data_IF_900187242991
#
_entry.id   IF_900187242991
#
_cell.length_a   1.000
_cell.length_b   1.000
_cell.length_c   1.000
_cell.angle_alpha   90.00
_cell.angle_beta   90.00
_cell.angle_gamma   90.00
#
_symmetry.space_group_name_H-M   'P 1'
#
loop_
_entity.id
_entity.type
_entity.pdbx_description
1 polymer ?
#
# COMPACT_ATOMS: atom_id res chain seq x y z
N UNK A 1 14.58 -22.14 0.86
CA UNK A 1 15.26 -23.12 2.29
C UNK A 1 14.78 -22.39 3.60
N UNK A 2 14.64 -23.15 4.54
CA UNK A 2 13.95 -22.72 5.84
C UNK A 2 14.97 -21.66 6.81
N UNK A 3 14.60 -20.72 6.96
CA UNK A 3 15.31 -19.85 7.72
C UNK A 3 14.20 -19.64 9.09
N UNK A 4 15.06 -18.85 10.14
CA UNK A 4 14.94 -18.83 11.36
C UNK A 4 14.22 -17.00 11.49
N UNK A 5 13.25 -17.06 11.79
CA UNK A 5 12.36 -15.35 11.92
C UNK A 5 12.08 -15.29 13.40
N UNK A 6 12.15 -13.94 14.04
CA UNK A 6 11.52 -13.60 14.70
C UNK A 6 10.39 -12.56 14.72
N UNK A 7 8.86 -13.19 15.07
CA UNK A 7 8.04 -11.92 15.08
C UNK A 7 7.71 -11.28 16.51
N UNK A 8 7.68 -9.59 16.73
CA UNK A 8 7.27 -9.08 17.67
C UNK A 8 6.51 -8.17 17.26
N UNK A 9 5.31 -8.62 18.14
CA UNK A 9 4.31 -8.56 18.67
C UNK A 9 2.95 -9.08 18.01
N UNK A 10 1.78 -9.19 18.29
CA UNK A 10 0.54 -10.56 18.05
C UNK A 10 -0.48 -9.87 18.00
N UNK A 11 -0.63 -8.42 17.64
CA UNK A 11 -1.99 -8.12 17.13
C UNK A 11 -2.67 -8.90 16.32
N UNK A 12 -3.63 -8.70 15.41
CA UNK A 12 -4.29 -9.65 14.25
C UNK A 12 -2.78 -9.15 13.02
N UNK A 13 -2.29 -8.61 13.03
CA UNK A 13 -1.49 -8.83 11.71
C UNK A 13 -0.40 -9.26 12.17
N UNK A 14 0.53 -8.88 13.45
CA UNK A 14 1.37 -9.70 13.46
C UNK A 14 1.28 -11.23 13.72
N UNK A 15 0.03 -11.60 14.16
CA UNK A 15 -0.22 -12.68 14.31
C UNK A 15 -0.65 -13.47 13.02
N UNK A 16 -1.02 -12.87 11.60
CA UNK A 16 -1.05 -13.56 10.40
C UNK A 16 0.56 -13.53 9.87
N UNK A 17 1.37 -12.29 10.20
CA UNK A 17 2.28 -12.80 10.00
C UNK A 17 3.36 -14.14 10.48
N UNK A 18 2.78 -14.18 11.77
CA UNK A 18 3.86 -15.36 11.87
C UNK A 18 3.03 -17.19 11.89
N UNK A 19 2.02 -17.20 11.70
CA UNK A 19 1.01 -17.80 10.89
C UNK A 19 1.85 -18.18 9.27
N UNK A 20 1.74 -17.02 8.48
CA UNK A 20 2.08 -17.52 7.53
C UNK A 20 3.68 -17.91 7.53
N UNK A 21 4.52 -17.64 7.79
CA UNK A 21 5.95 -18.04 8.10
C UNK A 21 5.74 -19.65 8.97
N UNK A 22 5.19 -19.58 9.71
CA UNK A 22 4.53 -20.97 10.43
C UNK A 22 4.58 -22.18 8.89
N UNK A 23 3.47 -21.69 7.89
CA UNK A 23 2.68 -22.62 7.10
C UNK A 23 4.22 -22.53 6.13
N UNK A 24 4.26 -21.34 5.38
CA UNK A 24 6.07 -21.64 4.74
C UNK A 24 6.82 -22.58 5.30
N UNK A 25 6.77 -23.00 6.70
CA UNK A 25 8.06 -24.20 6.92
C UNK A 25 9.15 -23.21 7.91
N UNK A 26 9.21 -22.02 8.02
CA UNK A 26 9.92 -21.46 8.67
C UNK A 26 9.85 -21.24 10.07
N UNK A 27 11.28 -21.82 10.91
CA UNK A 27 11.64 -21.73 12.12
C UNK A 27 10.96 -20.59 12.63
N UNK A 28 9.75 -20.15 13.45
CA UNK A 28 9.14 -19.22 13.96
C UNK A 28 9.61 -18.73 15.42
N UNK A 29 9.96 -17.61 16.15
CA UNK A 29 10.17 -17.22 17.25
C UNK A 29 9.20 -15.91 17.44
N UNK A 30 8.26 -16.04 18.59
CA UNK A 30 7.29 -15.05 18.90
C UNK A 30 7.42 -14.38 19.96
N UNK A 31 6.96 -13.22 20.23
CA UNK A 31 7.11 -12.47 21.44
C UNK A 31 5.77 -11.43 21.08
N UNK A 32 5.20 -11.59 22.35
CA UNK A 32 4.16 -10.16 22.83
C UNK A 32 4.20 -9.46 24.37
N UNK A 33 4.72 -8.36 24.50
CA UNK A 33 4.10 -7.37 25.73
C UNK A 33 2.69 -8.68 26.47
N UNK A 34 2.11 -8.58 26.35
CA UNK A 34 0.74 -9.32 27.13
C UNK A 34 0.78 -10.31 26.78
N UNK A 35 0.44 -11.58 28.03
CA UNK A 35 1.07 -12.81 27.65
C UNK A 35 -0.13 -13.36 27.19
N UNK A 36 -0.44 -14.97 26.85
CA UNK A 36 -1.58 -15.76 26.11
C UNK A 36 -1.43 -15.19 24.87
N UNK A 37 -1.14 -14.36 24.16
CA UNK A 37 -1.11 -14.11 22.45
C UNK A 37 -0.68 -14.94 21.63
N UNK A 38 0.07 -15.56 22.40
CA UNK A 38 0.90 -16.67 21.58
C UNK A 38 1.03 -18.13 21.95
N UNK A 39 -0.52 -18.60 22.29
CA UNK A 39 -1.15 -20.08 22.07
C UNK A 39 -1.52 -20.71 21.27
N UNK A 40 -2.53 -19.75 20.33
CA UNK A 40 -2.76 -20.24 19.03
C UNK A 40 -1.47 -20.52 17.82
N UNK A 41 -0.74 -19.63 17.85
CA UNK A 41 0.75 -19.50 17.19
C UNK A 41 1.84 -20.80 17.69
N UNK A 42 2.12 -20.82 19.05
CA UNK A 42 2.50 -21.98 19.86
C UNK A 42 1.90 -23.27 19.53
N UNK A 43 0.49 -23.53 19.11
CA UNK A 43 0.23 -24.72 19.22
C UNK A 43 -0.15 -25.22 17.58
N UNK A 44 0.38 -24.33 17.05
CA UNK A 44 0.99 -24.47 15.32
C UNK A 44 2.46 -24.73 15.08
N UNK A 45 3.48 -24.35 16.41
CA UNK A 45 4.79 -24.45 16.35
C UNK A 45 5.70 -23.59 16.41
N UNK A 46 5.19 -22.67 16.50
CA UNK A 46 5.59 -21.20 17.01
C UNK A 46 6.67 -21.47 18.77
N UNK A 47 8.06 -21.35 18.39
CA UNK A 47 8.68 -21.06 20.04
C UNK A 47 8.47 -19.76 20.59
N UNK A 48 7.53 -19.99 21.18
CA UNK A 48 6.93 -18.43 22.56
C UNK A 48 8.50 -18.05 23.49
N UNK A 49 8.49 -17.02 22.99
CA UNK A 49 10.39 -16.35 23.72
C UNK A 49 9.15 -15.54 24.55
N UNK A 50 10.16 -15.92 26.16
CA UNK A 50 9.89 -15.34 27.71
C UNK A 50 9.84 -13.95 27.77
N UNK A 51 10.63 -13.35 26.69
CA UNK A 51 11.46 -11.95 27.12
C UNK A 51 11.68 -11.74 25.30
N UNK A 52 11.55 -10.31 25.21
CA UNK A 52 12.14 -9.29 23.44
C UNK A 52 13.44 -9.74 23.09
N UNK A 53 14.16 -9.74 24.11
CA UNK A 53 15.58 -9.73 24.34
C UNK A 53 15.73 -11.30 23.66
N UNK A 54 15.26 -12.29 24.81
CA UNK A 54 15.76 -13.73 23.74
C UNK A 54 14.47 -13.91 22.73
N UNK A 55 13.86 -13.53 22.16
CA UNK A 55 13.42 -13.84 21.08
C UNK A 55 14.20 -12.89 19.72
N UNK A 56 14.57 -11.92 20.18
CA UNK A 56 15.77 -11.25 18.85
C UNK A 56 16.76 -11.81 18.85
N UNK A 57 17.48 -12.68 19.66
CA UNK A 57 18.64 -13.09 19.59
C UNK A 57 17.99 -14.88 19.32
N UNK A 58 17.45 -15.06 19.19
CA UNK A 58 17.21 -16.86 18.72
C UNK A 58 17.10 -16.86 17.14
N UNK A 59 17.13 -16.06 16.60
CA UNK A 59 16.64 -15.10 15.00
C UNK A 59 17.56 -14.35 14.35
N UNK A 60 18.24 -14.77 12.99
CA UNK A 60 18.97 -13.30 12.51
C UNK A 60 18.53 -12.19 12.08
N UNK A 61 16.60 -13.02 11.55
CA UNK A 61 15.54 -11.57 11.15
C UNK A 61 14.64 -11.98 12.13
N UNK A 62 14.32 -9.91 12.37
CA UNK A 62 13.00 -10.21 13.70
C UNK A 62 12.54 -9.29 12.36
N UNK A 63 11.17 -9.60 12.39
CA UNK A 63 9.42 -8.81 11.99
C UNK A 63 9.00 -8.30 12.83
N UNK A 64 8.76 -7.00 13.00
CA UNK A 64 8.06 -6.25 14.16
C UNK A 64 6.84 -5.92 13.61
N UNK A 65 5.83 -5.67 14.21
CA UNK A 65 4.27 -5.45 13.83
C UNK A 65 3.87 -5.15 15.28
N UNK A 66 4.07 -3.60 16.04
CA UNK A 66 3.40 -3.23 16.99
C UNK A 66 2.86 -2.09 16.52
N UNK A 67 1.98 -1.33 17.31
CA UNK A 67 1.02 -0.38 17.57
C UNK A 67 1.39 0.61 16.99
N UNK A 68 2.90 1.23 17.48
CA UNK A 68 3.08 2.82 17.19
C UNK A 68 4.56 2.79 17.39
N UNK A 69 5.24 3.63 16.67
CA UNK A 69 6.75 3.42 16.31
C UNK A 69 7.30 3.92 17.80
N UNK A 70 6.63 4.55 18.60
CA UNK A 70 7.36 4.52 20.55
C UNK A 70 7.34 3.23 20.52
N UNK A 71 6.06 2.76 20.89
CA UNK A 71 6.36 0.81 21.30
C UNK A 71 7.27 0.19 20.31
N UNK A 72 7.92 0.54 19.38
CA UNK A 72 9.00 0.07 18.51
C UNK A 72 10.09 0.08 19.06
N UNK A 73 10.43 1.76 19.22
CA UNK A 73 11.51 2.02 20.40
C UNK A 73 11.82 1.48 21.59
N UNK A 74 10.72 1.72 22.37
CA UNK A 74 9.94 0.77 23.81
C UNK A 74 10.80 -0.16 24.19
N UNK A 75 10.51 -1.24 23.20
CA UNK A 75 10.78 -2.74 22.65
C UNK A 75 12.42 -2.66 22.15
N UNK A 76 12.56 -1.90 21.21
CA UNK A 76 13.89 -2.29 20.47
C UNK A 76 15.43 -1.29 21.08
N UNK A 77 14.73 -0.74 21.71
CA UNK A 77 16.15 0.80 22.43
C UNK A 77 17.14 -0.30 23.30
N UNK A 78 16.33 -1.02 24.53
CA UNK A 78 17.15 -1.62 25.06
C UNK A 78 17.91 -2.73 24.72
N UNK A 79 17.71 -3.39 23.97
CA UNK A 79 18.63 -4.48 22.95
C UNK A 79 18.81 -3.76 21.90
N UNK A 80 19.54 -2.96 21.70
CA UNK A 80 19.97 -2.89 20.58
C UNK A 80 21.69 -3.46 20.71
N UNK A 81 22.00 -3.92 21.49
CA UNK A 81 23.48 -4.47 21.83
C UNK A 81 23.12 -5.80 21.07
N UNK A 82 22.02 -6.45 21.34
CA UNK A 82 21.86 -8.24 20.82
C UNK A 82 21.56 -8.06 19.39
N UNK A 83 21.17 -6.55 18.93
CA UNK A 83 20.13 -6.43 17.39
C UNK A 83 21.55 -6.13 16.16
N UNK A 84 22.94 -5.85 17.02
CA UNK A 84 24.02 -5.25 16.00
C UNK A 84 24.29 -6.69 15.29
N UNK A 85 24.41 -6.10 14.02
CA UNK A 85 24.41 -6.56 12.69
C UNK A 85 23.17 -7.70 12.61
N UNK A 86 22.11 -7.94 13.04
CA UNK A 86 20.96 -8.31 12.97
C UNK A 86 20.71 -7.87 11.78
N UNK A 87 19.32 -8.84 11.16
CA UNK A 87 18.13 -7.44 10.55
C UNK A 87 16.88 -7.87 11.08
N UNK A 88 16.16 -6.34 10.98
CA UNK A 88 14.69 -6.03 11.52
C UNK A 88 13.95 -5.18 10.35
N UNK A 89 13.09 -6.02 10.22
CA UNK A 89 12.46 -5.54 9.19
C UNK A 89 10.89 -4.65 9.93
N UNK A 90 10.57 -4.00 9.93
CA UNK A 90 9.77 -3.04 10.98
C UNK A 90 8.72 -2.80 9.91
N UNK A 91 7.35 -3.16 10.19
CA UNK A 91 5.72 -3.36 9.24
C UNK A 91 4.94 -2.38 10.28
N UNK A 92 5.46 -1.65 11.70
CA UNK A 92 4.68 -0.49 11.94
C UNK A 92 4.38 0.34 11.70
N UNK A 93 2.83 0.91 10.94
CA UNK A 93 2.57 1.81 10.70
C UNK A 93 2.67 3.18 11.25
N UNK A 94 3.19 4.24 10.95
CA UNK A 94 3.39 5.25 11.03
C UNK A 94 3.92 6.28 9.82
N UNK A 95 4.73 7.86 10.31
CA UNK A 95 5.27 9.06 9.22
C UNK A 95 6.22 8.74 8.76
N UNK A 96 6.52 8.95 7.35
CA UNK A 96 8.08 8.90 7.18
C UNK A 96 9.21 9.55 8.15
N UNK A 97 8.38 10.35 8.82
CA UNK A 97 9.27 10.95 9.69
C UNK A 97 9.76 10.13 11.26
N UNK A 98 9.07 8.90 11.51
CA UNK A 98 8.82 7.94 12.14
C UNK A 98 10.19 7.13 11.50
N UNK A 99 10.12 6.76 10.10
CA UNK A 99 10.84 5.78 9.84
C UNK A 99 12.32 6.39 9.63
N UNK A 100 12.29 7.26 9.06
CA UNK A 100 14.12 8.25 9.06
C UNK A 100 14.33 8.07 10.60
N UNK A 101 13.68 8.34 11.52
CA UNK A 101 14.06 8.33 13.06
C UNK A 101 14.55 7.01 13.38
N UNK A 102 14.04 6.02 12.90
CA UNK A 102 13.96 5.23 13.40
C UNK A 102 15.26 3.97 12.88
N UNK A 103 15.33 4.32 11.41
CA UNK A 103 16.68 4.11 10.51
C UNK A 103 17.87 5.25 10.96
N UNK A 104 17.87 6.07 11.48
CA UNK A 104 18.80 6.70 12.47
C UNK A 104 19.29 6.03 13.33
N UNK A 105 18.55 5.62 14.29
CA UNK A 105 18.86 5.09 15.39
C UNK A 105 19.28 3.15 14.89
N UNK A 106 19.08 2.82 14.38
CA UNK A 106 19.38 0.76 14.00
C UNK A 106 20.81 1.55 13.21
N UNK A 107 20.76 2.33 12.27
CA UNK A 107 22.48 2.70 11.40
C UNK A 107 23.81 3.18 12.92
N UNK A 108 22.86 3.87 13.86
CA UNK A 108 24.11 4.00 15.07
C UNK A 108 24.59 3.02 16.01
N UNK A 109 23.73 1.75 15.85
CA UNK A 109 23.50 0.30 16.58
C UNK A 109 24.02 -0.44 15.99
N UNK A 110 24.51 -0.08 14.48
CA UNK A 110 24.47 -1.50 13.88
C UNK A 110 23.74 -1.99 13.46
N UNK A 111 22.53 -1.84 13.10
CA UNK A 111 21.36 -2.55 13.16
C UNK A 111 20.95 -2.70 11.42
N UNK A 112 20.68 -3.68 10.91
CA UNK A 112 20.59 -3.90 9.57
C UNK A 112 19.07 -3.47 9.60
N UNK A 113 18.19 -2.42 8.82
CA UNK A 113 17.24 -2.32 9.02
C UNK A 113 16.07 -1.91 7.48
N UNK A 114 15.21 -2.70 7.94
CA UNK A 114 14.34 -2.02 6.80
C UNK A 114 12.36 -1.47 7.30
N UNK A 115 12.13 -0.85 6.64
CA UNK A 115 11.14 -0.04 7.40
C UNK A 115 9.90 -0.83 5.81
N UNK A 116 8.54 -1.28 6.29
CA UNK A 116 7.89 -1.83 5.37
C UNK A 116 6.59 -1.17 6.19
N UNK A 117 5.61 -1.33 4.69
CA UNK A 117 4.20 -1.30 4.76
C UNK A 117 3.38 -2.40 4.00
N UNK A 118 2.62 -3.01 5.10
CA UNK A 118 1.54 -4.10 4.57
C UNK A 118 0.00 -3.28 3.92
N UNK A 119 0.12 -3.52 2.57
CA UNK A 119 -0.87 -3.21 1.94
C UNK A 119 -2.01 -3.93 1.45
N UNK A 120 -2.79 -4.80 2.62
CA UNK A 120 -3.66 -5.90 2.51
C UNK A 120 -4.16 -5.98 4.28
N UNK A 121 -5.27 -6.71 4.33
CA UNK A 121 -5.85 -6.83 5.85
C UNK A 121 -4.97 -8.33 6.28
N UNK A 122 -5.26 -8.57 7.48
CA UNK A 122 -4.60 -9.70 7.75
C UNK A 122 -5.29 -11.01 7.36
N UNK A 123 -6.41 -11.37 7.36
CA UNK A 123 -6.52 -12.27 5.73
C UNK A 123 -6.31 -12.40 5.03
N UNK A 124 -5.20 -11.49 4.12
CA UNK A 124 -4.67 -11.54 3.19
C UNK A 124 -3.53 -11.93 3.24
N UNK A 125 -2.96 -11.97 4.31
CA UNK A 125 -1.65 -12.40 4.32
C UNK A 125 -0.99 -13.57 3.81
N UNK A 126 -0.23 -13.94 3.29
CA UNK A 126 0.34 -15.72 2.46
C UNK A 126 -0.16 -15.84 1.23
N UNK A 127 -0.87 -14.69 0.59
CA UNK A 127 -2.13 -14.82 -0.84
C UNK A 127 -0.72 -14.09 -1.68
N UNK A 128 -0.81 -14.66 -2.88
CA UNK A 128 -0.12 -13.87 -4.05
C UNK A 128 -0.32 -12.74 -4.14
N UNK A 129 -1.53 -12.29 -3.43
CA UNK A 129 -2.00 -10.71 -4.19
C UNK A 129 -1.73 -9.46 -2.60
N UNK A 130 -1.08 -10.10 -1.83
CA UNK A 130 -0.48 -9.48 -0.73
C UNK A 130 1.14 -9.11 -1.50
N UNK A 131 0.64 -7.22 -0.92
CA UNK A 131 1.57 -6.68 -1.51
C UNK A 131 2.36 -6.00 -0.35
N UNK A 132 3.34 -6.31 -0.32
CA UNK A 132 4.42 -5.39 0.97
C UNK A 132 5.33 -4.81 0.62
N UNK A 133 5.32 -3.39 0.74
CA UNK A 133 6.40 -2.80 0.27
C UNK A 133 7.73 -2.51 0.88
N UNK A 134 8.84 -2.38 1.05
CA UNK A 134 9.75 -2.11 1.56
C UNK A 134 10.80 -0.99 1.12
N UNK A 135 11.42 -0.46 2.32
CA UNK A 135 12.64 0.92 2.01
C UNK A 135 13.80 0.46 3.13
N UNK A 136 14.73 0.57 2.49
CA UNK A 136 16.04 0.43 3.10
C UNK A 136 17.22 -0.23 1.88
N UNK A 137 18.47 -0.36 2.49
CA UNK A 137 18.97 -0.82 1.44
C UNK A 137 19.06 -2.03 0.64
N UNK A 138 19.23 -2.04 -0.19
CA UNK A 138 18.83 -3.27 -0.75
C UNK A 138 19.78 -4.21 -0.83
N UNK A 139 20.70 -4.32 -0.63
CA UNK A 139 21.60 -6.07 0.27
C UNK A 139 20.66 -6.45 1.20
N UNK A 140 19.85 -5.77 2.07
CA UNK A 140 19.47 -6.10 3.05
C UNK A 140 18.09 -6.90 2.64
N UNK A 141 17.84 -5.80 1.72
CA UNK A 141 16.18 -6.46 1.22
C UNK A 141 16.56 -7.36 0.64
N UNK A 142 17.58 -7.67 -0.62
CA UNK A 142 17.75 -9.35 -1.03
C UNK A 142 18.46 -10.36 0.30
N UNK A 143 18.81 -10.00 0.84
CA UNK A 143 19.15 -11.23 1.72
C UNK A 143 17.75 -11.85 2.45
N UNK A 144 16.88 -10.78 3.18
CA UNK A 144 15.41 -11.68 3.39
C UNK A 144 14.50 -11.73 2.55
N UNK A 145 14.34 -11.40 1.29
CA UNK A 145 13.55 -10.96 0.28
C UNK A 145 12.94 -12.97 0.42
N UNK A 146 13.60 -13.68 0.32
CA UNK A 146 13.20 -15.13 0.29
C UNK A 146 12.35 -15.00 1.21
N UNK A 147 12.45 -15.10 2.77
CA UNK A 147 12.16 -15.48 3.47
C UNK A 147 10.22 -14.23 3.77
N UNK A 148 10.68 -13.41 3.49
CA UNK A 148 9.55 -11.92 3.24
C UNK A 148 8.04 -12.91 2.04
N UNK A 149 9.05 -13.38 0.80
CA UNK A 149 8.04 -13.74 0.10
C UNK A 149 7.18 -14.93 0.69
N UNK A 150 7.06 -15.82 1.84
CA UNK A 150 5.90 -16.53 3.02
C UNK A 150 5.07 -15.74 3.26
N UNK A 151 5.04 -14.33 2.96
CA UNK A 151 3.77 -13.06 3.71
C UNK A 151 3.06 -12.58 2.05
N UNK A 152 3.70 -12.78 1.03
CA UNK A 152 3.02 -12.37 0.06
C UNK A 152 4.45 -11.72 -1.21
N UNK A 153 3.76 -10.81 -1.75
CA UNK A 153 5.03 -10.48 -2.96
C UNK A 153 6.02 -9.10 -2.38
N UNK A 154 6.33 -9.44 -1.59
CA UNK A 154 7.87 -8.28 -1.48
C UNK A 154 8.77 -7.70 -2.82
N UNK A 155 8.77 -6.20 -2.16
CA UNK A 155 8.53 -5.11 -3.29
C UNK A 155 9.48 -3.97 -2.34
N UNK A 156 11.16 -3.92 -2.89
CA UNK A 156 11.36 -2.66 -2.74
C UNK A 156 11.41 -1.24 -3.82
N UNK A 157 11.26 -0.65 -2.87
CA UNK A 157 10.78 0.96 -3.13
C UNK A 157 11.65 2.11 -2.97
N UNK A 158 12.62 1.01 -2.76
CA UNK A 158 14.17 2.30 -2.81
C UNK A 158 14.78 2.11 -1.52
N UNK A 159 15.97 2.70 -1.22
CA UNK A 159 17.15 3.05 0.03
C UNK A 159 16.33 3.81 1.04
N UNK A 160 15.53 4.89 0.36
CA UNK A 160 14.81 5.51 1.41
C UNK A 160 14.04 4.82 2.44
N UNK A 161 13.65 4.35 3.57
CA UNK A 161 13.10 4.04 4.38
C UNK A 161 11.93 4.69 4.72
N UNK A 162 11.60 6.40 4.26
CA UNK A 162 10.58 6.71 4.36
C UNK A 162 9.65 6.33 2.81
N UNK A 163 10.10 5.92 2.23
CA UNK A 163 9.42 5.94 1.01
C UNK A 163 8.32 4.74 0.69
N UNK A 164 8.01 3.32 2.07
CA UNK A 164 7.02 2.96 1.63
C UNK A 164 5.89 3.33 2.14
N UNK A 165 5.82 4.38 3.68
CA UNK A 165 4.88 5.45 4.36
C UNK A 165 4.21 5.95 2.79
N UNK A 166 5.27 6.70 2.05
CA UNK A 166 4.54 7.63 0.79
C UNK A 166 3.89 7.02 -0.02
N UNK A 167 4.34 5.55 -0.40
CA UNK A 167 3.52 4.98 -1.50
C UNK A 167 2.60 4.36 -0.74
N UNK A 168 2.09 3.77 0.26
CA UNK A 168 0.86 3.78 1.28
C UNK A 168 0.00 4.20 0.96
N UNK A 169 0.15 5.93 1.61
CA UNK A 169 -0.59 6.85 1.41
C UNK A 169 -1.23 7.50 0.15
N UNK A 170 -0.11 7.51 -1.21
CA UNK A 170 -0.06 7.51 -2.54
C UNK A 170 -1.50 6.36 -3.16
N UNK A 171 -1.26 5.00 -2.84
CA UNK A 171 -2.62 4.16 -2.99
C UNK A 171 -3.15 4.02 -2.43
N UNK A 172 -3.65 4.67 -0.94
CA UNK A 172 -4.48 4.48 -0.71
C UNK A 172 -5.89 5.40 -1.38
N UNK A 173 -5.22 6.70 -1.51
CA UNK A 173 -5.97 7.56 -2.92
C UNK A 173 -6.44 7.82 -4.34
N UNK A 174 -5.14 6.68 -4.46
CA UNK A 174 -5.75 5.43 -5.54
C UNK A 174 -6.92 4.13 -5.42
N UNK A 175 -7.05 3.73 -3.97
CA UNK A 175 -8.12 2.88 -3.75
C UNK A 175 -9.19 3.67 -3.46
N UNK A 176 -9.46 4.95 -2.97
CA UNK A 176 -10.47 5.48 -2.87
C UNK A 176 -11.14 6.11 -3.96
N UNK A 177 -9.91 6.68 -4.75
CA UNK A 177 -10.13 6.83 -6.41
C UNK A 177 -11.42 6.05 -6.46
N UNK A 178 -10.46 4.61 -7.36
CA UNK A 178 -11.32 3.40 -7.68
C UNK A 178 -12.72 3.32 -7.13
N UNK A 179 -12.56 3.13 -5.65
CA UNK A 179 -13.88 2.71 -5.06
C UNK A 179 -14.96 3.76 -5.21
N UNK A 180 -14.65 4.98 -5.40
CA UNK A 180 -15.59 5.94 -5.11
C UNK A 180 -16.17 6.45 -6.95
N UNK A 181 -15.50 5.70 -7.88
CA UNK A 181 -15.62 5.76 -9.15
C UNK A 181 -16.43 4.53 -9.27
N UNK A 182 -16.15 3.38 -9.16
CA UNK A 182 -17.39 2.30 -9.25
C UNK A 182 -18.73 2.14 -8.08
N UNK A 183 -18.28 3.16 -7.36
CA UNK A 183 -20.19 3.09 -6.04
C UNK A 183 -21.15 3.91 -7.46
N UNK A 184 -20.29 5.10 -7.77
CA UNK A 184 -20.95 6.02 -8.72
C UNK A 184 -21.50 5.80 -9.88
N UNK A 185 -21.05 4.55 -10.75
CA UNK A 185 -21.20 3.88 -12.10
C UNK A 185 -22.24 3.02 -11.26
N UNK A 186 -21.88 2.38 -10.36
CA UNK A 186 -23.09 1.47 -9.56
C UNK A 186 -24.52 2.19 -9.30
N UNK A 187 -24.55 3.38 -8.99
CA UNK A 187 -25.63 4.07 -8.28
C UNK A 187 -26.07 4.29 -9.91
N UNK A 188 -25.31 4.94 -10.95
CA UNK A 188 -25.92 5.24 -12.27
C UNK A 188 -26.58 4.16 -12.94
N UNK A 189 -26.38 3.13 -12.87
CA UNK A 189 -26.74 2.06 -13.40
C UNK A 189 -27.85 1.47 -12.74
N UNK A 190 -28.05 1.25 -11.40
CA UNK A 190 -29.33 1.18 -10.37
C UNK A 190 -30.16 1.88 -10.85
N UNK A 191 -30.23 3.17 -11.16
CA UNK A 191 -30.83 4.48 -11.21
C UNK A 191 -31.70 4.39 -12.69
N UNK A 192 -31.52 3.40 -13.32
CA UNK A 192 -32.22 3.05 -14.80
C UNK A 192 -33.42 2.61 -14.68
N UNK A 193 -34.46 3.34 -13.72
CA UNK A 193 -35.60 3.12 -13.68
C UNK A 193 -36.28 1.45 -13.53
N UNK A 194 -37.77 0.81 -13.85
CA UNK A 194 -38.60 0.16 -12.99
C UNK A 194 -38.20 -1.00 -14.59
N UNK A 195 -37.51 -1.21 -15.02
CA UNK A 195 -37.42 -2.00 -15.71
C UNK A 195 -35.64 -2.56 -16.01
N UNK A 196 -35.19 -1.77 -15.07
CA UNK A 196 -33.66 -1.69 -14.93
C UNK A 196 -32.79 -3.15 -14.19
N UNK A 197 -32.74 -4.38 -14.72
CA UNK A 197 -32.49 -5.26 -13.62
C UNK A 197 -30.80 -5.43 -13.11
N UNK A 198 -29.99 -3.71 -13.93
CA UNK A 198 -29.03 -3.89 -13.60
C UNK A 198 -28.82 -3.72 -12.43
N UNK A 199 -27.65 -4.95 -11.71
CA UNK A 199 -27.84 -4.62 -10.03
C UNK A 199 -26.39 -4.72 -9.88
N UNK A 200 -25.53 -3.80 -8.85
CA UNK A 200 -23.92 -3.99 -8.75
C UNK A 200 -23.12 -4.99 -9.02
N UNK A 201 -23.82 -5.87 -9.05
CA UNK A 201 -22.57 -7.07 -8.80
C UNK A 201 -22.62 -7.49 -10.69
N UNK A 202 -23.73 -7.49 -11.34
CA UNK A 202 -23.27 -7.29 -12.44
C UNK A 202 -22.86 -6.23 -13.51
N UNK A 203 -23.00 -5.07 -12.58
CA UNK A 203 -21.91 -3.79 -13.04
C UNK A 203 -20.94 -4.32 -12.80
N UNK A 204 -20.07 -4.55 -11.79
CA UNK A 204 -19.22 -5.09 -11.57
C UNK A 204 -18.75 -5.82 -11.93
N UNK A 205 -19.06 -6.96 -12.68
CA UNK A 205 -18.46 -7.64 -13.92
C UNK A 205 -17.96 -7.26 -14.99
N UNK A 206 -18.46 -5.82 -15.59
CA UNK A 206 -18.41 -5.46 -16.87
C UNK A 206 -17.00 -4.43 -15.88
N UNK A 207 -16.97 -4.09 -15.16
CA UNK A 207 -16.09 -3.10 -14.43
C UNK A 207 -14.87 -3.56 -14.67
N UNK A 208 -14.97 -5.23 -13.62
CA UNK A 208 -13.64 -5.58 -13.93
C UNK A 208 -13.21 -5.53 -15.54
N UNK A 209 -13.83 -6.26 -16.10
CA UNK A 209 -12.72 -5.76 -17.36
C UNK A 209 -12.55 -4.25 -18.15
N UNK A 210 -13.11 -3.65 -17.90
CA UNK A 210 -12.63 -2.27 -18.00
C UNK A 210 -11.44 -1.51 -17.59
N UNK A 211 -11.33 -1.95 -16.10
CA UNK A 211 -10.33 -1.79 -15.10
C UNK A 211 -8.86 -2.13 -15.86
N UNK A 212 -9.04 -3.95 -16.78
CA UNK A 212 -7.83 -3.25 -17.61
C UNK A 212 -7.69 -1.93 -18.31
N UNK A 213 -8.67 -1.72 -19.06
CA UNK A 213 -8.25 -0.75 -20.03
C UNK A 213 -7.64 0.18 -19.62
N UNK A 214 -7.92 0.84 -17.77
CA UNK A 214 -7.28 2.12 -17.41
C UNK A 214 -6.37 1.75 -16.71
N UNK A 215 -5.86 0.51 -16.56
CA UNK A 215 -4.25 -0.16 -15.97
C UNK A 215 -3.60 0.07 -17.10
N UNK A 216 -3.46 -0.01 -18.44
CA UNK A 216 -3.16 -0.27 -19.64
C UNK A 216 -2.97 1.54 -20.07
N UNK A 217 -4.02 2.50 -19.89
CA UNK A 217 -3.96 3.71 -19.80
C UNK A 217 -2.85 4.27 -18.77
N UNK A 218 -3.12 3.83 -17.61
CA UNK A 218 -2.12 4.13 -16.46
C UNK A 218 -0.40 4.05 -16.87
N UNK A 219 -0.23 2.57 -17.12
CA UNK A 219 1.34 2.50 -18.03
C UNK A 219 1.09 3.22 -19.04
N UNK A 220 0.63 3.53 -19.96
CA UNK A 220 1.05 4.37 -21.17
C UNK A 220 1.59 5.41 -21.09
N UNK A 221 0.91 6.39 -19.62
CA UNK A 221 1.08 7.84 -19.52
C UNK A 221 2.13 8.00 -18.42
N UNK A 222 2.40 6.27 -17.79
CA UNK A 222 3.52 7.15 -16.59
C UNK A 222 5.27 7.36 -16.85
N UNK A 223 5.19 7.52 -18.03
CA UNK A 223 6.63 8.24 -18.58
C UNK A 223 6.28 9.48 -19.09
N UNK A 224 5.42 9.70 -19.46
CA UNK A 224 4.76 10.95 -20.11
C UNK A 224 5.08 11.58 -18.96
N UNK A 225 4.56 11.02 -17.84
CA UNK A 225 4.35 12.18 -16.64
C UNK A 225 5.77 12.41 -16.15
N UNK A 226 6.80 10.95 -16.64
CA UNK A 226 8.15 11.33 -16.09
C UNK A 226 8.94 12.28 -16.27
N UNK A 227 8.47 12.43 -18.17
CA UNK A 227 9.56 13.35 -18.84
C UNK A 227 9.13 14.32 -18.91
N UNK A 228 7.73 14.88 -18.33
CA UNK A 228 6.74 16.04 -18.64
C UNK A 228 6.08 16.72 -19.49
N UNK A 229 6.23 15.05 -20.61
CA UNK A 229 5.94 15.42 -21.99
C UNK A 229 4.48 15.14 -22.15
N UNK A 230 3.23 15.45 -21.99
CA UNK A 230 2.24 14.60 -22.32
C UNK A 230 1.74 14.45 -23.43
N UNK A 231 2.08 14.33 -24.79
CA UNK A 231 1.05 13.92 -26.19
C UNK A 231 -0.20 13.68 -25.92
N UNK A 232 -1.39 14.45 -26.54
CA UNK A 232 -3.09 14.15 -26.37
C UNK A 232 -3.48 12.87 -26.99
N UNK A 233 -2.84 12.60 -28.32
CA UNK A 233 -2.72 11.63 -29.13
C UNK A 233 -4.20 11.37 -29.89
N UNK A 234 -4.83 10.51 -29.27
CA UNK A 234 -6.26 10.38 -30.05
C UNK A 234 -7.22 10.66 -29.07
N UNK A 235 -7.42 11.17 -27.91
CA UNK A 235 -8.54 11.54 -26.94
C UNK A 235 -7.66 12.81 -26.16
N UNK A 236 -7.21 13.71 -26.15
CA UNK A 236 -6.90 14.86 -25.68
C UNK A 236 -7.90 15.18 -24.41
N UNK A 237 -7.30 16.41 -23.74
CA UNK A 237 -8.27 16.99 -22.60
C UNK A 237 -9.18 17.74 -22.79
N UNK A 238 -9.79 17.78 -23.89
CA UNK A 238 -10.67 18.79 -24.19
C UNK A 238 -12.14 17.82 -24.69
N UNK A 239 -11.39 16.57 -24.70
CA UNK A 239 -12.58 15.05 -25.12
C UNK A 239 -13.21 14.51 -23.76
N UNK A 240 -12.08 14.67 -22.97
CA UNK A 240 -11.99 13.78 -21.74
C UNK A 240 -13.14 14.66 -21.29
N UNK A 241 -13.15 16.04 -21.23
CA UNK A 241 -14.10 16.86 -20.43
C UNK A 241 -15.48 17.01 -20.95
N UNK A 242 -15.39 16.77 -22.88
CA UNK A 242 -16.83 16.82 -23.17
C UNK A 242 -17.60 15.49 -22.41
N UNK A 243 -16.98 14.31 -22.12
CA UNK A 243 -17.50 13.20 -21.83
C UNK A 243 -17.90 13.58 -20.26
N UNK A 244 -16.97 14.06 -19.60
CA UNK A 244 -17.17 14.35 -18.35
C UNK A 244 -18.34 15.06 -18.03
N UNK A 245 -18.85 15.95 -18.97
CA UNK A 245 -19.91 16.43 -19.20
C UNK A 245 -21.34 15.48 -19.71
N UNK A 246 -21.18 14.69 -20.28
CA UNK A 246 -22.27 13.88 -20.23
C UNK A 246 -22.30 13.11 -19.22
N UNK A 247 -21.25 12.61 -18.02
CA UNK A 247 -21.47 12.12 -16.87
C UNK A 247 -22.13 12.72 -15.91
N UNK A 248 -21.99 13.98 -15.82
CA UNK A 248 -22.58 14.81 -15.03
C UNK A 248 -23.98 15.23 -15.43
N UNK A 249 -24.23 15.37 -16.84
CA UNK A 249 -25.90 15.12 -17.56
C UNK A 249 -26.58 14.26 -16.79
N UNK A 250 -25.62 12.89 -17.39
CA UNK A 250 -26.37 11.46 -16.92
C UNK A 250 -26.68 11.20 -15.50
N UNK A 251 -26.12 12.13 -14.22
CA UNK A 251 -25.88 11.77 -13.38
C UNK A 251 -27.46 12.85 -12.02
N UNK A 252 -26.95 14.15 -13.34
CA UNK A 252 -28.69 14.76 -12.82
C UNK A 252 -29.85 14.25 -13.40
N UNK A 253 -30.23 14.00 -14.31
CA UNK A 253 -31.08 12.88 -15.37
C UNK A 253 -31.72 11.38 -14.20
N UNK A 254 -30.70 11.23 -13.61
CA UNK A 254 -30.76 9.75 -13.22
C UNK A 254 -31.20 9.90 -11.34
N UNK A 255 -30.81 11.21 -11.08
CA UNK A 255 -30.50 11.32 -9.69
C UNK A 255 -29.91 11.10 -8.73
N UNK A 256 -28.82 10.99 -9.43
CA UNK A 256 -27.36 10.62 -8.81
C UNK A 256 -26.17 11.58 -8.51
N UNK A 257 -25.78 11.91 -7.29
CA UNK A 257 -24.71 13.08 -6.99
C UNK A 257 -24.04 13.44 -8.03
N UNK A 258 -23.95 14.80 -8.69
CA UNK A 258 -23.42 14.96 -9.88
C UNK A 258 -21.48 15.70 -9.06
N UNK A 259 -21.36 15.78 -7.53
CA UNK A 259 -20.35 15.89 -7.00
C UNK A 259 -18.47 15.05 -7.21
N UNK A 260 -19.00 13.82 -7.63
CA UNK A 260 -17.70 13.32 -8.22
C UNK A 260 -17.60 13.70 -9.85
N UNK A 261 -18.27 13.62 -10.71
CA UNK A 261 -18.38 14.33 -12.23
C UNK A 261 -17.70 16.06 -12.24
N UNK A 262 -18.50 17.02 -11.54
CA UNK A 262 -18.22 18.19 -10.77
C UNK A 262 -16.64 18.04 -11.02
N UNK A 263 -16.00 17.22 -9.35
CA UNK A 263 -14.45 17.69 -9.20
C UNK A 263 -13.85 17.47 -10.60
N UNK A 264 -14.03 16.44 -11.57
CA UNK A 264 -13.67 15.88 -12.59
C UNK A 264 -13.27 17.11 -13.82
N UNK A 265 -14.74 17.74 -13.85
CA UNK A 265 -14.90 18.64 -14.37
C UNK A 265 -13.90 19.82 -14.41
N UNK A 266 -14.02 20.15 -12.70
CA UNK A 266 -12.94 21.29 -12.43
C UNK A 266 -11.60 21.30 -12.69
N UNK A 267 -11.20 20.11 -12.69
CA UNK A 267 -10.11 19.76 -12.88
C UNK A 267 -9.15 19.86 -13.88
N UNK A 268 -9.98 19.37 -15.04
CA UNK A 268 -10.00 19.09 -16.02
C UNK A 268 -10.00 20.66 -17.25
N UNK A 269 -10.91 21.20 -16.57
CA UNK A 269 -11.64 22.85 -17.28
C UNK A 269 -10.17 23.26 -17.06
N UNK A 270 -9.62 23.51 -15.51
CA UNK A 270 -8.62 24.45 -15.44
C UNK A 270 -7.52 24.04 -16.24
N UNK A 271 -7.28 22.82 -16.40
CA UNK A 271 -5.77 22.65 -17.65
C UNK A 271 -6.56 22.87 -18.94
N UNK A 272 -7.71 23.03 -19.35
CA UNK A 272 -7.94 23.14 -20.80
C UNK A 272 -8.08 24.85 -20.76
N UNK A 273 -8.57 25.92 -19.90
CA UNK A 273 -8.19 26.65 -19.77
C UNK A 273 -6.86 27.46 -19.89
N UNK A 274 -5.89 27.02 -19.32
CA UNK A 274 -4.41 27.07 -19.18
C UNK A 274 -3.79 26.82 -20.38
N UNK A 275 -4.70 26.50 -21.31
CA UNK A 275 -4.33 26.00 -22.96
C UNK A 275 -3.91 24.53 -23.31
N UNK A 276 -3.95 23.13 -22.00
CA UNK A 276 -3.25 22.46 -22.34
C UNK A 276 -4.45 21.56 -23.17
N UNK A 277 -5.40 21.53 -23.66
CA UNK A 277 -6.87 20.78 -24.26
C UNK A 277 -6.14 19.66 -25.12
N UNK A 278 -5.25 20.02 -25.84
CA UNK A 278 -4.57 19.23 -26.65
C UNK A 278 -3.46 18.28 -25.90
N UNK A 279 -3.59 18.19 -24.93
CA UNK A 279 -2.31 17.37 -23.89
C UNK A 279 -3.18 16.09 -23.82
N UNK A 280 -2.91 15.23 -22.98
CA UNK A 280 -2.90 14.01 -22.46
C UNK A 280 -3.05 14.39 -21.33
N UNK A 281 -3.94 13.49 -20.70
CA UNK A 281 -4.93 13.41 -19.32
C UNK A 281 -3.90 12.75 -18.06
N UNK A 282 -2.83 12.74 -18.58
CA UNK A 282 -1.38 12.76 -17.75
C UNK A 282 -0.94 14.45 -17.20
N UNK A 283 -1.47 15.45 -18.08
CA UNK A 283 -1.29 16.67 -17.95
C UNK A 283 -1.11 17.12 -16.75
N UNK A 284 -2.94 16.44 -15.92
CA UNK A 284 -3.59 17.09 -14.95
C UNK A 284 -2.76 17.04 -13.80
N UNK A 285 -1.39 16.19 -13.74
CA UNK A 285 -0.79 15.75 -12.33
C UNK A 285 0.30 17.02 -12.00
N UNK A 286 0.46 18.31 -13.19
CA UNK A 286 0.76 19.63 -13.10
C UNK A 286 -0.07 20.64 -12.08
N UNK A 287 -1.51 20.15 -12.51
CA UNK A 287 -2.44 21.13 -11.64
C UNK A 287 -2.94 20.56 -10.22
N UNK A 288 -2.43 18.80 -10.48
CA UNK A 288 -2.91 18.39 -8.27
C UNK A 288 -1.40 18.89 -7.71
N UNK A 289 -0.43 19.80 -8.87
CA UNK A 289 0.91 19.71 -7.52
C UNK A 289 0.92 21.17 -7.13
N UNK A 290 0.94 21.54 -5.67
CA UNK A 290 0.96 22.86 -5.22
C UNK A 290 1.86 23.36 -5.96
N UNK A 291 1.60 25.04 -6.69
CA UNK A 291 2.26 25.93 -7.36
C UNK A 291 2.42 25.30 -8.67
N UNK A 292 1.36 24.63 -9.22
CA UNK A 292 1.20 24.01 -10.60
C UNK A 292 0.66 25.15 -11.05
N UNK A 293 0.14 25.72 -12.33
CA UNK A 293 0.07 26.50 -13.65
C UNK A 293 -1.46 27.25 -12.83
N UNK A 294 -1.38 28.49 -12.33
CA UNK A 294 -2.56 29.36 -11.60
C UNK A 294 -3.82 29.07 -12.91
#
# INVERSE_FOLDING_TARGET
>A
MCADVTVLGLGPMGAALAAAFLAAGHRTTVWNRTPGKADALAAQGAAEAVTATAAVTASPLTVVCLATYDAVHEVLAPMAGELAGRTVVNFTSGSPEHARETTAWAERHGVRYLDGVIMTTPSGIGTPDALLLHGGPQPVFEDCRGTLAALGDPVHVGTDTARPSVYDTALLALMWGTLTGWLHGAALVGADGPGGNATATAYTEVADRWTRSVRTFMNAHAPDIDSGHCPGGDFPLRLHLMTMDILAHASELRGVSSGLPELFQELTGRAVDAGHGDDSFARLIEFMRKGGPA
#
